data_IF_319275427237
#
_entry.id   IF_319275427237
#
_cell.length_a   1.000
_cell.length_b   1.000
_cell.length_c   1.000
_cell.angle_alpha   90.00
_cell.angle_beta   90.00
_cell.angle_gamma   90.00
#
_symmetry.space_group_name_H-M   'P 1'
#
loop_
_entity.id
_entity.type
_entity.pdbx_description
1 polymer ?
#
# COMPACT_ATOMS: atom_id res chain seq x y z
N UNK A 1 -38.93 -10.01 71.04
CA UNK A 1 -38.53 -11.24 70.65
C UNK A 1 -39.02 -11.81 69.26
N UNK A 2 -38.37 -11.65 68.29
CA UNK A 2 -38.20 -12.24 66.99
C UNK A 2 -38.98 -13.10 66.11
N UNK A 3 -39.38 -12.67 64.99
CA UNK A 3 -39.53 -13.18 63.93
C UNK A 3 -39.08 -12.63 63.06
N UNK A 4 -37.85 -13.22 62.06
CA UNK A 4 -37.69 -12.21 60.94
C UNK A 4 -37.97 -12.98 59.68
N UNK A 5 -38.86 -12.60 58.62
CA UNK A 5 -39.15 -13.35 57.66
C UNK A 5 -37.67 -12.72 56.13
N UNK A 6 -37.15 -14.07 55.99
CA UNK A 6 -36.09 -13.94 54.77
C UNK A 6 -37.16 -13.77 53.58
N UNK A 7 -36.91 -12.59 52.78
CA UNK A 7 -37.08 -13.25 51.41
C UNK A 7 -36.33 -12.82 50.37
N UNK A 8 -35.67 -14.31 49.63
CA UNK A 8 -34.47 -14.29 48.71
C UNK A 8 -34.99 -13.24 47.31
N UNK A 9 -34.04 -12.29 47.29
CA UNK A 9 -33.67 -11.86 46.12
C UNK A 9 -32.96 -12.55 45.37
N UNK A 10 -33.42 -13.03 44.25
CA UNK A 10 -32.21 -13.79 43.37
C UNK A 10 -32.10 -12.10 42.33
N UNK A 11 -31.18 -12.18 42.36
CA UNK A 11 -30.10 -10.47 41.48
C UNK A 11 -29.24 -11.72 40.10
N UNK A 12 -30.25 -11.16 39.15
CA UNK A 12 -29.99 -11.57 38.06
C UNK A 12 -28.69 -10.92 37.28
N UNK A 13 -27.64 -11.07 37.54
CA UNK A 13 -26.59 -10.10 36.87
C UNK A 13 -26.85 -10.42 35.48
N UNK A 14 -27.17 -9.04 34.66
CA UNK A 14 -26.54 -9.05 33.81
C UNK A 14 -25.36 -8.11 33.11
N UNK A 15 -24.05 -9.00 32.44
CA UNK A 15 -22.97 -8.67 32.30
C UNK A 15 -23.44 -7.62 31.17
N UNK A 16 -24.13 -6.26 31.05
CA UNK A 16 -23.72 -5.51 30.20
C UNK A 16 -21.86 -5.67 29.57
N UNK A 17 -22.12 -6.49 28.46
CA UNK A 17 -20.90 -6.05 27.61
C UNK A 17 -21.36 -5.28 26.57
N UNK A 18 -20.54 -4.30 26.55
CA UNK A 18 -20.56 -3.13 25.82
C UNK A 18 -19.64 -2.99 24.79
N UNK A 19 -21.03 -2.99 23.97
CA UNK A 19 -20.74 -3.21 22.42
C UNK A 19 -20.22 -2.09 22.22
N UNK A 20 -18.49 -1.92 21.73
CA UNK A 20 -17.98 -0.79 21.19
C UNK A 20 -18.58 -0.66 19.88
N UNK A 21 -19.36 0.39 19.70
CA UNK A 21 -19.31 1.49 18.92
C UNK A 21 -18.36 1.43 18.09
N UNK A 22 -18.59 1.17 16.50
CA UNK A 22 -17.21 1.40 15.72
C UNK A 22 -17.32 2.59 15.55
N UNK A 23 -16.26 3.54 16.21
CA UNK A 23 -15.86 5.22 15.88
C UNK A 23 -15.97 5.08 14.26
N UNK A 24 -16.76 5.88 14.09
CA UNK A 24 -17.34 6.70 12.39
C UNK A 24 -16.34 7.06 11.79
N UNK A 25 -15.21 6.36 10.98
CA UNK A 25 -14.15 7.24 10.00
C UNK A 25 -14.41 8.47 9.90
N UNK A 26 -13.53 9.41 10.05
CA UNK A 26 -13.83 10.84 10.00
C UNK A 26 -14.09 11.05 8.14
N UNK A 27 -14.87 11.95 8.10
CA UNK A 27 -14.75 11.94 6.45
C UNK A 27 -13.95 12.25 6.01
N UNK A 28 -13.44 11.98 4.55
CA UNK A 28 -11.97 12.22 4.03
C UNK A 28 -12.54 14.08 3.82
N UNK A 29 -10.93 14.59 3.74
CA UNK A 29 -11.34 16.11 3.60
C UNK A 29 -10.66 16.38 2.03
N UNK A 30 -10.89 17.48 1.83
CA UNK A 30 -10.05 18.13 0.52
C UNK A 30 -9.41 19.77 0.56
N UNK A 31 -8.75 19.79 0.08
CA UNK A 31 -8.19 21.08 -0.36
C UNK A 31 -8.63 21.43 -1.93
N UNK A 32 -8.85 22.42 -1.81
CA UNK A 32 -8.50 23.35 -3.06
C UNK A 32 -7.65 24.69 -3.24
N UNK A 33 -7.52 25.02 -4.67
CA UNK A 33 -6.60 26.62 -4.67
C UNK A 33 -7.05 27.29 -5.93
N UNK A 34 -7.65 28.36 -5.84
CA UNK A 34 -8.79 28.71 -7.20
C UNK A 34 -9.64 27.64 -7.40
N UNK A 35 -9.63 27.19 -8.97
CA UNK A 35 -10.46 26.46 -9.71
C UNK A 35 -9.91 25.12 -9.66
N UNK A 36 -8.72 24.65 -9.08
CA UNK A 36 -8.32 23.74 -9.06
C UNK A 36 -7.98 22.58 -7.68
N UNK A 37 -7.84 21.40 -7.45
CA UNK A 37 -8.09 20.19 -6.20
C UNK A 37 -6.65 19.75 -6.14
N UNK A 38 -6.69 19.73 -4.98
CA UNK A 38 -4.69 19.57 -4.82
C UNK A 38 -5.09 18.01 -4.05
N UNK A 39 -3.55 17.72 -4.63
CA UNK A 39 -3.73 15.97 -4.17
C UNK A 39 -2.86 16.20 -2.70
N UNK A 40 -3.34 16.75 -2.24
CA UNK A 40 -3.28 17.21 -0.46
C UNK A 40 -3.72 15.40 0.52
N UNK A 41 -3.26 14.37 0.76
CA UNK A 41 -3.63 13.46 1.11
C UNK A 41 -3.73 13.22 3.02
N UNK A 42 -2.81 14.02 3.33
CA UNK A 42 -2.82 14.20 5.07
C UNK A 42 -3.53 15.49 5.56
N UNK A 43 -4.57 15.73 5.93
CA UNK A 43 -5.27 16.60 6.20
C UNK A 43 -5.53 16.06 7.81
N UNK A 44 -5.36 17.16 8.87
CA UNK A 44 -5.67 16.38 10.41
C UNK A 44 -6.66 18.15 10.65
N UNK A 45 -7.72 17.59 11.18
CA UNK A 45 -8.69 18.65 12.13
C UNK A 45 -7.94 18.56 13.78
N UNK A 46 -7.44 19.40 14.32
CA UNK A 46 -6.91 19.80 15.39
C UNK A 46 -7.59 20.71 15.73
N UNK A 47 -8.29 20.75 17.36
CA UNK A 47 -9.01 21.68 17.78
C UNK A 47 -10.00 22.49 16.85
N UNK A 48 -10.69 22.02 15.65
CA UNK A 48 -11.02 22.82 14.74
C UNK A 48 -10.29 23.75 13.53
N UNK A 49 -9.08 23.62 14.02
CA UNK A 49 -8.28 24.05 13.00
C UNK A 49 -7.43 23.28 11.72
N UNK A 50 -7.50 23.30 10.54
CA UNK A 50 -7.44 22.52 9.60
C UNK A 50 -6.07 22.73 9.49
N UNK A 51 -5.12 21.74 10.08
CA UNK A 51 -3.53 21.54 9.34
C UNK A 51 -3.57 20.45 8.25
N UNK A 52 -2.31 20.99 7.69
CA UNK A 52 -1.52 20.36 6.39
C UNK A 52 -0.28 20.16 6.81
N UNK A 53 0.15 19.19 5.94
CA UNK A 53 1.94 18.77 5.55
C UNK A 53 2.36 20.06 4.87
N UNK A 54 3.39 20.83 5.67
CA UNK A 54 4.30 22.04 5.70
C UNK A 54 4.39 22.17 4.18
N UNK A 55 5.36 21.17 3.75
CA UNK A 55 6.13 21.07 2.65
C UNK A 55 4.72 21.06 1.37
N UNK A 56 4.24 20.24 1.36
CA UNK A 56 2.90 20.09 0.48
C UNK A 56 2.25 21.92 0.29
N UNK A 57 1.93 22.47 1.19
CA UNK A 57 0.87 23.34 1.33
C UNK A 57 2.28 24.69 0.96
N UNK A 58 3.05 25.12 1.26
CA UNK A 58 3.84 26.04 1.18
C UNK A 58 4.75 25.77 -0.60
N UNK A 59 4.67 25.00 -1.19
CA UNK A 59 5.24 24.20 -2.36
C UNK A 59 3.70 24.93 -3.56
N UNK A 60 2.78 24.24 -3.09
CA UNK A 60 1.40 24.92 -3.76
C UNK A 60 0.74 26.10 -3.91
N UNK A 61 1.39 27.14 -2.31
CA UNK A 61 0.90 28.74 -2.52
C UNK A 61 1.75 29.41 -2.90
N UNK A 62 3.17 28.86 -3.38
CA UNK A 62 4.07 29.32 -3.96
C UNK A 62 5.06 30.38 -2.96
N UNK A 63 5.95 29.75 -1.40
CA UNK A 63 6.02 30.67 -0.46
C UNK A 63 7.21 30.05 -0.22
N UNK A 64 7.82 31.08 -0.08
CA UNK A 64 9.61 30.35 0.02
C UNK A 64 9.59 30.26 1.44
N UNK A 65 10.52 28.87 1.07
CA UNK A 65 10.61 28.33 2.73
C UNK A 65 12.25 28.44 2.76
N UNK A 66 12.42 29.31 3.81
CA UNK A 66 13.95 29.07 4.57
C UNK A 66 13.94 28.51 5.94
N UNK A 67 14.76 27.62 6.09
CA UNK A 67 14.58 26.87 7.41
C UNK A 67 16.05 26.71 7.84
N UNK A 68 16.01 27.37 9.60
CA UNK A 68 17.27 27.46 9.88
C UNK A 68 17.02 26.36 11.93
N UNK A 69 17.67 26.21 12.38
CA UNK A 69 18.25 25.53 13.65
C UNK A 69 16.68 25.24 14.32
N UNK A 70 16.03 26.36 14.78
CA UNK A 70 15.13 26.37 15.41
C UNK A 70 13.39 27.23 14.62
N UNK A 71 13.95 28.30 13.96
CA UNK A 71 13.15 28.76 13.44
C UNK A 71 12.96 28.34 11.17
N UNK A 72 11.83 28.75 11.15
CA UNK A 72 11.37 28.50 10.08
C UNK A 72 10.98 30.19 9.17
N UNK A 73 11.93 30.94 8.26
CA UNK A 73 11.50 31.81 7.67
C UNK A 73 10.24 31.62 6.44
N UNK A 74 9.29 32.12 6.16
CA UNK A 74 8.71 32.58 4.79
C UNK A 74 8.29 33.51 4.18
N UNK A 75 8.42 33.17 3.30
CA UNK A 75 8.37 34.62 1.99
C UNK A 75 7.90 34.62 0.95
N UNK A 76 6.40 36.07 0.93
CA UNK A 76 5.94 35.69 -0.40
C UNK A 76 5.39 37.09 -0.46
N UNK A 77 6.00 38.21 -2.02
CA UNK A 77 5.45 39.06 -2.67
C UNK A 77 6.02 40.43 -1.55
N UNK A 78 7.13 40.21 -0.98
CA UNK A 78 7.29 41.15 -0.03
C UNK A 78 6.75 40.80 1.31
N UNK A 79 6.01 39.92 1.65
CA UNK A 79 5.75 39.70 2.95
C UNK A 79 6.82 38.79 3.87
N UNK A 80 6.82 38.93 5.19
CA UNK A 80 7.91 37.92 5.30
C UNK A 80 7.39 37.15 6.91
N UNK A 81 7.05 36.11 7.20
CA UNK A 81 6.77 35.65 8.75
C UNK A 81 8.08 34.70 8.86
N UNK A 82 8.16 34.97 10.62
CA UNK A 82 8.62 33.56 11.05
C UNK A 82 8.21 32.91 11.66
N UNK A 83 8.10 31.70 12.01
CA UNK A 83 8.00 30.59 13.24
C UNK A 83 8.95 30.13 13.62
N UNK A 84 8.40 29.61 14.73
CA UNK A 84 9.34 28.79 15.59
C UNK A 84 9.16 27.60 15.35
N UNK A 85 9.97 26.49 15.28
CA UNK A 85 10.05 25.06 14.89
C UNK A 85 9.42 24.30 16.30
N UNK A 86 7.97 23.72 16.45
CA UNK A 86 7.90 23.10 17.42
C UNK A 86 8.58 21.54 17.92
N UNK A 87 9.34 21.83 19.54
CA UNK A 87 10.16 21.15 19.95
C UNK A 87 9.37 20.07 20.90
N UNK A 88 8.33 20.21 21.11
CA UNK A 88 7.19 19.33 21.61
C UNK A 88 6.00 19.12 21.02
N UNK A 89 4.88 17.97 21.01
CA UNK A 89 3.85 17.75 20.59
C UNK A 89 2.97 18.63 21.17
N UNK A 90 3.07 19.88 21.06
CA UNK A 90 1.83 21.04 21.44
C UNK A 90 0.91 21.23 20.27
N UNK A 91 -0.58 21.12 20.50
CA UNK A 91 -1.68 20.98 19.14
C UNK A 91 -1.84 22.45 19.16
N UNK A 92 -1.63 23.59 19.62
CA UNK A 92 -2.01 24.90 19.95
C UNK A 92 -1.52 25.84 19.16
N UNK A 93 -0.41 25.42 18.29
CA UNK A 93 0.47 26.50 17.44
C UNK A 93 0.35 25.93 16.35
N UNK A 94 0.64 27.16 15.07
CA UNK A 94 0.66 27.07 13.83
C UNK A 94 1.16 25.79 13.16
N UNK A 95 2.46 25.94 13.80
CA UNK A 95 3.13 24.60 13.80
C UNK A 95 3.07 23.34 14.29
N UNK A 96 3.23 22.34 14.12
CA UNK A 96 2.66 21.22 14.78
C UNK A 96 3.21 20.13 14.33
N UNK A 97 4.30 19.10 15.52
CA UNK A 97 4.68 17.77 14.72
C UNK A 97 3.53 16.64 14.84
N UNK A 98 4.00 15.56 13.74
CA UNK A 98 3.11 14.24 14.56
C UNK A 98 4.15 12.94 14.71
N UNK A 99 3.46 12.18 15.16
CA UNK A 99 4.60 10.91 15.67
C UNK A 99 5.46 10.31 14.63
N UNK A 100 5.66 10.83 13.63
CA UNK A 100 6.92 10.15 13.04
C UNK A 100 7.56 11.61 12.85
N UNK A 101 7.76 12.79 13.56
CA UNK A 101 8.50 14.11 13.27
C UNK A 101 7.88 14.95 12.16
N UNK A 102 7.47 14.60 11.24
CA UNK A 102 6.36 15.30 10.31
C UNK A 102 5.92 16.83 10.55
N UNK A 103 6.48 17.50 10.04
CA UNK A 103 5.63 19.16 10.43
C UNK A 103 4.35 19.54 9.59
N UNK A 104 3.11 20.21 10.37
CA UNK A 104 1.93 20.60 9.96
C UNK A 104 1.83 21.48 9.76
N UNK A 105 1.36 22.51 9.21
CA UNK A 105 0.86 23.96 9.65
C UNK A 105 -0.83 24.27 9.71
N UNK A 106 -1.25 25.27 10.21
CA UNK A 106 -2.45 25.79 10.01
C UNK A 106 -3.00 26.51 8.95
N UNK A 107 -3.75 26.27 8.31
CA UNK A 107 -4.18 26.62 7.28
C UNK A 107 -4.44 27.73 7.19
N UNK A 108 -5.33 28.17 8.34
CA UNK A 108 -6.13 29.18 8.85
C UNK A 108 -5.16 30.40 8.73
N UNK A 109 -4.04 30.22 9.62
CA UNK A 109 -2.98 31.01 10.00
C UNK A 109 -2.07 31.18 8.70
N UNK A 110 -1.50 30.17 8.20
CA UNK A 110 -0.93 30.43 6.77
C UNK A 110 -1.55 30.86 5.21
N UNK A 111 -2.87 30.94 5.31
CA UNK A 111 -3.50 31.61 4.56
C UNK A 111 -3.81 33.27 4.79
N UNK A 112 -4.33 33.37 6.26
CA UNK A 112 -4.23 34.72 7.10
C UNK A 112 -3.03 35.69 6.49
N UNK A 113 -1.94 35.20 6.54
CA UNK A 113 -0.77 35.27 7.03
C UNK A 113 -0.14 35.90 5.36
N UNK A 114 -0.51 35.34 4.43
CA UNK A 114 -0.33 35.35 2.64
C UNK A 114 -1.66 35.83 2.05
N UNK A 115 -2.64 36.50 2.25
CA UNK A 115 -3.54 37.19 2.13
C UNK A 115 -4.17 36.41 1.02
N UNK A 116 -4.49 35.09 1.76
CA UNK A 116 -5.39 34.24 0.98
C UNK A 116 -6.82 34.24 1.49
N UNK A 117 -8.18 33.84 0.63
CA UNK A 117 -9.11 33.65 1.82
C UNK A 117 -9.36 32.11 1.92
N UNK A 118 -9.86 31.54 2.92
CA UNK A 118 -10.62 30.44 2.71
C UNK A 118 -12.02 30.41 3.24
N UNK A 119 -12.81 29.43 2.19
CA UNK A 119 -13.85 28.92 2.33
C UNK A 119 -14.10 27.64 2.22
N UNK A 120 -15.23 27.51 3.10
CA UNK A 120 -15.19 25.80 3.54
C UNK A 120 -16.62 25.73 2.58
N UNK A 121 -16.85 24.75 2.15
CA UNK A 121 -17.96 23.64 1.44
C UNK A 121 -18.27 22.55 2.55
N UNK A 122 -19.27 22.84 3.25
CA UNK A 122 -19.71 21.78 4.27
C UNK A 122 -19.75 20.52 3.85
N UNK A 123 -21.17 20.38 2.49
CA UNK A 123 -21.17 19.28 1.86
C UNK A 123 -20.14 18.45 1.85
N UNK A 124 -18.73 18.69 1.15
CA UNK A 124 -17.88 18.35 0.64
C UNK A 124 -16.67 17.59 1.19
N UNK A 125 -17.04 18.28 2.69
CA UNK A 125 -15.54 18.65 3.64
C UNK A 125 -14.38 18.92 3.11
N UNK A 126 -14.65 20.22 2.49
CA UNK A 126 -13.36 20.39 1.58
C UNK A 126 -13.41 21.92 1.73
N UNK A 127 -11.92 22.92 1.90
CA UNK A 127 -11.48 23.61 2.13
C UNK A 127 -10.77 24.38 0.49
N UNK A 128 -11.22 25.70 0.62
CA UNK A 128 -11.01 26.35 -0.68
C UNK A 128 -10.07 27.87 -0.54
N UNK A 129 -8.93 27.38 -1.20
CA UNK A 129 -7.43 28.33 -0.80
C UNK A 129 -8.47 29.24 -2.48
N UNK A 130 -8.17 30.70 -2.11
CA UNK A 130 -8.33 31.73 -3.40
C UNK A 130 -7.67 32.84 -3.04
N UNK A 131 -7.78 34.22 -3.98
CA UNK A 131 -7.56 35.44 -4.00
C UNK A 131 -8.70 36.01 -4.54
N UNK A 132 -9.54 37.19 -3.64
CA UNK A 132 -9.97 37.88 -4.88
C UNK A 132 -9.62 38.78 -6.27
N UNK A 133 -8.29 38.94 -5.72
CA UNK A 133 -7.87 39.63 -7.02
C UNK A 133 -6.87 38.91 -8.12
N UNK A 134 -7.13 37.38 -7.70
CA UNK A 134 -6.79 36.22 -9.06
C UNK A 134 -7.86 36.20 -9.76
N UNK A 135 -8.27 35.67 -10.86
CA UNK A 135 -8.95 35.22 -11.62
C UNK A 135 -9.70 33.82 -11.01
N UNK A 136 -10.91 33.53 -10.86
CA UNK A 136 -11.56 32.12 -10.56
C UNK A 136 -12.54 31.83 -10.53
N UNK A 137 -13.73 31.08 -10.95
CA UNK A 137 -14.48 30.73 -10.95
C UNK A 137 -15.49 31.13 -9.34
N UNK A 138 -16.90 31.29 -9.55
CA UNK A 138 -17.84 31.75 -8.33
C UNK A 138 -17.53 30.21 -7.27
N UNK A 139 -18.01 30.54 -6.21
CA UNK A 139 -18.34 29.55 -5.12
C UNK A 139 -18.93 28.52 -5.33
N UNK A 140 -19.94 28.76 -6.40
CA UNK A 140 -20.91 28.00 -6.92
C UNK A 140 -20.98 26.95 -7.44
N UNK A 141 -19.78 27.69 -8.85
CA UNK A 141 -19.47 27.19 -9.77
C UNK A 141 -18.49 25.59 -9.38
N UNK A 142 -17.62 26.41 -8.30
CA UNK A 142 -16.75 25.58 -7.60
C UNK A 142 -17.13 24.64 -6.98
N UNK A 143 -18.46 24.48 -6.64
CA UNK A 143 -19.45 23.27 -5.96
C UNK A 143 -19.19 22.18 -6.73
N UNK A 144 -19.33 22.38 -8.35
CA UNK A 144 -19.04 21.39 -9.78
C UNK A 144 -17.55 20.86 -9.54
N UNK A 145 -16.69 21.75 -9.76
CA UNK A 145 -15.09 21.44 -9.35
C UNK A 145 -14.79 20.39 -8.29
N UNK A 146 -15.48 20.83 -7.35
CA UNK A 146 -15.48 19.56 -6.25
C UNK A 146 -15.97 18.42 -6.09
N UNK A 147 -17.50 18.71 -6.62
CA UNK A 147 -18.28 17.54 -6.96
C UNK A 147 -17.72 16.67 -7.81
N UNK A 148 -17.15 17.23 -9.03
CA UNK A 148 -16.65 16.06 -10.38
C UNK A 148 -15.30 15.33 -9.51
N UNK A 149 -14.38 16.23 -9.01
CA UNK A 149 -13.15 15.78 -8.20
C UNK A 149 -13.42 14.53 -6.86
N UNK A 150 -14.32 14.92 -6.47
CA UNK A 150 -14.77 13.66 -5.33
C UNK A 150 -15.71 12.53 -5.84
N UNK A 151 -16.70 13.15 -7.03
CA UNK A 151 -17.35 12.08 -7.56
C UNK A 151 -16.07 11.10 -8.43
N UNK A 152 -14.77 11.71 -9.31
CA UNK A 152 -13.71 11.18 -9.81
C UNK A 152 -12.99 10.06 -8.80
N UNK A 153 -12.66 10.48 -7.69
CA UNK A 153 -12.07 9.50 -6.59
C UNK A 153 -13.29 8.99 -6.04
N UNK A 154 -14.27 9.19 -5.93
CA UNK A 154 -15.76 8.12 -5.56
C UNK A 154 -15.86 7.00 -6.44
N UNK A 155 -16.09 7.31 -7.57
CA UNK A 155 -16.24 6.71 -8.86
C UNK A 155 -15.22 5.71 -9.37
N UNK A 156 -14.14 6.09 -9.22
CA UNK A 156 -12.79 5.04 -8.96
C UNK A 156 -13.13 3.84 -7.93
N UNK A 157 -13.87 4.13 -6.76
CA UNK A 157 -14.76 3.02 -5.63
C UNK A 157 -16.15 2.59 -6.07
N UNK A 158 -16.48 3.40 -7.34
CA UNK A 158 -17.92 2.59 -7.65
C UNK A 158 -17.58 1.24 -8.18
N UNK A 159 -17.73 -0.35 -7.44
CA UNK A 159 -16.88 -0.92 -7.98
C UNK A 159 -17.75 -1.54 -8.90
N UNK A 160 -17.17 -1.36 -10.12
CA UNK A 160 -17.08 -2.13 -11.49
C UNK A 160 -17.80 -3.54 -10.85
N UNK A 161 -18.48 -4.41 -11.35
CA UNK A 161 -18.50 -6.00 -11.44
C UNK A 161 -17.46 -6.46 -11.07
N UNK A 162 -17.05 -7.09 -10.12
CA UNK A 162 -16.05 -7.48 -9.46
C UNK A 162 -15.50 -8.45 -10.10
N UNK A 163 -14.45 -8.59 -11.17
CA UNK A 163 -13.43 -8.66 -11.90
C UNK A 163 -12.80 -10.08 -10.88
N UNK A 164 -11.84 -10.93 -11.87
CA UNK A 164 -10.89 -11.62 -11.06
C UNK A 164 -10.14 -11.51 -10.61
N UNK A 165 -10.03 -12.07 -8.99
CA UNK A 165 -8.66 -12.02 -8.25
C UNK A 165 -7.01 -12.06 -8.96
N UNK A 166 -6.23 -10.82 -8.39
CA UNK A 166 -5.09 -10.68 -8.83
C UNK A 166 -4.52 -10.79 -8.15
N UNK A 167 -3.34 -11.28 -8.01
CA UNK A 167 -2.37 -11.97 -7.25
C UNK A 167 -0.67 -11.21 -8.02
N UNK A 168 -0.12 -9.55 -7.34
CA UNK A 168 0.76 -9.25 -7.61
C UNK A 168 2.09 -9.99 -6.77
N UNK A 169 2.97 -10.51 -7.60
CA UNK A 169 3.86 -11.48 -6.78
C UNK A 169 5.00 -11.02 -7.20
N UNK A 170 6.30 -10.90 -6.21
CA UNK A 170 7.57 -10.19 -5.97
C UNK A 170 8.69 -11.39 -6.14
N UNK A 171 9.62 -11.50 -6.82
CA UNK A 171 10.48 -12.66 -6.70
C UNK A 171 11.91 -12.05 -6.71
N UNK A 172 13.11 -12.46 -6.27
CA UNK A 172 14.70 -12.10 -6.12
C UNK A 172 14.89 -11.74 -4.95
N UNK A 173 13.68 -11.24 -4.07
CA UNK A 173 14.11 -10.25 -2.74
C UNK A 173 14.52 -11.63 -2.00
N UNK A 174 14.35 -10.53 -0.35
CA UNK A 174 14.33 -9.61 0.26
C UNK A 174 15.74 -8.25 -0.49
N UNK A 175 15.64 -7.02 -0.77
CA UNK A 175 16.57 -5.77 -1.06
C UNK A 175 15.95 -4.62 -0.96
N UNK A 176 16.58 -3.60 -1.09
CA UNK A 176 16.47 -1.97 -0.83
C UNK A 176 15.16 -1.70 -1.73
N UNK A 177 14.59 -2.38 -2.92
CA UNK A 177 13.01 -2.18 -3.85
C UNK A 177 12.25 -3.00 -3.18
N UNK A 178 12.29 -4.10 -2.72
CA UNK A 178 11.23 -4.92 -1.86
C UNK A 178 10.91 -4.02 -0.44
N UNK A 179 11.52 -2.74 0.05
CA UNK A 179 11.21 -1.90 0.87
C UNK A 179 10.45 -0.97 0.23
N UNK A 180 10.94 -0.36 -0.52
CA UNK A 180 10.39 0.89 -1.74
C UNK A 180 8.13 0.10 -1.83
N UNK A 181 8.43 -0.96 -2.62
CA UNK A 181 7.23 -2.36 -2.96
C UNK A 181 6.53 -2.05 -2.01
N UNK A 182 7.13 -2.81 -0.51
CA UNK A 182 6.38 -2.93 0.14
C UNK A 182 5.41 -1.69 0.97
N UNK A 183 5.60 -0.36 0.82
CA UNK A 183 5.79 0.83 1.59
C UNK A 183 4.61 1.64 0.37
N UNK A 184 4.82 0.79 -0.98
CA UNK A 184 3.84 1.48 -1.98
C UNK A 184 2.38 0.52 -2.03
N UNK A 185 2.87 -0.95 -1.87
CA UNK A 185 1.49 -1.56 -1.44
C UNK A 185 0.33 -1.09 -0.17
N UNK A 186 1.45 -1.01 1.24
CA UNK A 186 1.03 -0.25 1.80
C UNK A 186 -0.13 0.99 1.66
N UNK A 187 0.36 2.04 1.16
CA UNK A 187 0.03 3.34 0.48
C UNK A 187 -1.14 2.77 -0.30
N UNK A 188 -1.59 1.98 -0.89
CA UNK A 188 -2.25 1.55 -1.73
C UNK A 188 -3.71 0.22 -0.94
N UNK A 189 -3.00 0.32 0.12
CA UNK A 189 -4.12 -1.20 1.00
C UNK A 189 -3.77 -2.18 0.48
N UNK A 190 -2.55 -2.75 -0.04
CA UNK A 190 -3.04 -4.01 -1.07
C UNK A 190 -1.75 -4.95 -0.41
N UNK A 191 -2.22 -6.62 -0.36
CA UNK A 191 -1.18 -7.48 0.17
C UNK A 191 -0.98 -8.15 -1.28
N UNK A 192 0.26 -8.50 -1.25
CA UNK A 192 1.26 -9.05 -2.16
C UNK A 192 1.55 -10.54 -2.02
N UNK A 193 2.53 -11.22 -2.67
CA UNK A 193 3.26 -12.51 -2.20
C UNK A 193 4.65 -11.96 -3.11
N UNK A 194 5.45 -12.45 -2.02
CA UNK A 194 7.10 -12.50 -2.15
C UNK A 194 7.95 -13.56 -2.25
N UNK A 195 8.55 -13.93 -3.21
CA UNK A 195 9.07 -15.19 -3.07
C UNK A 195 10.43 -14.67 -2.74
N UNK A 196 10.98 -14.98 -2.12
CA UNK A 196 12.59 -14.76 -1.39
C UNK A 196 13.60 -15.68 -1.25
N UNK A 197 14.63 -15.31 -2.07
CA UNK A 197 16.01 -15.74 -2.19
C UNK A 197 16.67 -16.01 -0.49
N UNK A 198 17.10 -17.39 -0.13
CA UNK A 198 17.48 -17.47 1.16
C UNK A 198 18.91 -16.79 1.24
N UNK A 199 19.69 -16.66 0.44
CA UNK A 199 20.78 -16.15 0.36
C UNK A 199 20.95 -14.70 0.67
N UNK A 200 19.31 -14.06 0.20
CA UNK A 200 19.32 -12.71 0.43
C UNK A 200 18.56 -12.09 1.47
N UNK A 201 17.90 -13.03 2.15
CA UNK A 201 16.73 -13.20 3.43
C UNK A 201 18.06 -13.39 4.88
N UNK A 202 19.19 -13.97 4.48
CA UNK A 202 20.13 -13.98 5.70
C UNK A 202 20.61 -12.39 6.23
N UNK A 203 21.12 -11.45 5.21
CA UNK A 203 21.35 -10.51 5.49
C UNK A 203 20.33 -8.88 5.73
N UNK A 204 19.03 -9.59 5.11
CA UNK A 204 17.87 -8.62 5.14
C UNK A 204 16.74 -8.73 5.91
N UNK A 205 16.80 -9.52 7.82
CA UNK A 205 15.62 -9.63 8.18
C UNK A 205 15.12 -8.74 8.26
N UNK A 206 15.42 -7.47 8.46
CA UNK A 206 14.17 -6.12 9.04
C UNK A 206 13.58 -6.04 8.09
N UNK A 207 13.99 -6.16 6.68
CA UNK A 207 13.09 -6.04 5.55
C UNK A 207 11.89 -7.40 5.18
N UNK A 208 12.07 -8.35 5.74
CA UNK A 208 11.44 -10.06 5.67
C UNK A 208 10.62 -9.24 6.85
N UNK A 209 10.66 -8.99 8.04
CA UNK A 209 9.80 -8.90 9.25
C UNK A 209 9.27 -7.89 8.89
N UNK A 210 9.41 -6.83 8.62
CA UNK A 210 8.26 -5.57 7.92
C UNK A 210 7.33 -6.00 6.86
N UNK A 211 7.79 -6.77 5.77
CA UNK A 211 6.97 -7.31 4.90
C UNK A 211 5.99 -8.79 5.39
N UNK A 212 6.20 -9.16 6.37
CA UNK A 212 5.33 -9.53 7.07
C UNK A 212 4.49 -9.54 8.21
N UNK A 213 4.77 -8.55 8.76
CA UNK A 213 3.99 -7.65 9.73
C UNK A 213 2.76 -6.73 8.96
N UNK A 214 3.48 -6.35 7.61
CA UNK A 214 2.00 -5.42 6.93
C UNK A 214 1.40 -6.89 5.85
N UNK A 215 1.29 -7.97 6.62
CA UNK A 215 0.31 -8.99 6.02
C UNK A 215 0.60 -9.54 4.83
N UNK A 216 2.03 -9.47 3.96
CA UNK A 216 2.10 -10.17 2.91
C UNK A 216 2.50 -11.86 3.18
N UNK A 217 2.23 -12.49 1.79
CA UNK A 217 2.31 -14.02 2.05
C UNK A 217 4.32 -13.90 1.65
N UNK A 218 5.22 -14.61 2.37
CA UNK A 218 5.99 -14.71 2.05
C UNK A 218 6.71 -16.52 1.68
N UNK A 219 6.86 -16.64 0.32
CA UNK A 219 7.10 -17.69 -0.43
C UNK A 219 8.47 -18.22 -0.14
N UNK A 220 9.24 -18.93 -0.75
CA UNK A 220 10.91 -19.23 -1.04
C UNK A 220 10.88 -19.15 -2.53
N UNK A 221 12.39 -18.76 -3.37
CA UNK A 221 12.48 -18.37 -4.23
C UNK A 221 13.73 -19.34 -4.67
N UNK A 222 13.97 -20.78 -3.68
CA UNK A 222 15.20 -21.02 -3.63
C UNK A 222 16.23 -20.15 -2.70
N UNK A 223 17.36 -20.81 -2.73
CA UNK A 223 18.27 -20.30 -1.61
C UNK A 223 19.70 -18.96 -2.47
N UNK A 224 19.95 -19.99 -3.69
CA UNK A 224 20.96 -19.53 -4.82
C UNK A 224 20.23 -18.69 -5.85
N UNK A 225 19.20 -18.76 -6.37
CA UNK A 225 18.79 -18.86 -7.66
C UNK A 225 19.90 -19.36 -8.81
N UNK A 226 20.51 -20.26 -8.56
CA UNK A 226 21.95 -20.57 -9.40
C UNK A 226 21.10 -22.02 -10.26
N UNK A 227 21.08 -21.38 -11.20
CA UNK A 227 20.50 -22.53 -12.41
C UNK A 227 20.83 -24.52 -12.40
N UNK A 228 22.68 -23.98 -12.16
CA UNK A 228 23.36 -25.43 -11.74
C UNK A 228 23.51 -26.17 -10.97
N UNK A 229 23.20 -25.37 -9.74
CA UNK A 229 22.78 -25.79 -8.73
C UNK A 229 21.59 -27.01 -8.40
N UNK A 230 20.44 -25.30 -8.50
CA UNK A 230 19.29 -26.14 -8.45
C UNK A 230 19.02 -27.70 -9.42
N UNK A 231 18.97 -27.37 -10.86
CA UNK A 231 18.40 -28.25 -11.63
C UNK A 231 19.56 -29.25 -11.81
N UNK A 232 20.89 -29.57 -10.43
CA UNK A 232 21.75 -30.31 -10.97
C UNK A 232 21.19 -32.07 -10.75
N UNK A 233 20.05 -31.92 -9.70
CA UNK A 233 19.28 -33.33 -9.97
C UNK A 233 18.23 -33.19 -8.22
N UNK A 234 16.94 -33.91 -8.58
CA UNK A 234 16.19 -33.89 -7.71
C UNK A 234 16.56 -33.45 -6.03
N UNK A 235 17.17 -33.98 -5.82
CA UNK A 235 18.11 -33.82 -4.12
C UNK A 235 18.52 -32.20 -4.38
N UNK A 236 19.51 -32.07 -5.47
CA UNK A 236 19.90 -30.75 -5.20
C UNK A 236 18.63 -29.39 -5.29
N UNK A 237 17.75 -29.76 -6.34
CA UNK A 237 16.42 -29.00 -6.35
C UNK A 237 15.18 -28.60 -5.10
N UNK A 238 15.36 -30.02 -4.37
CA UNK A 238 14.52 -30.47 -3.14
C UNK A 238 15.36 -29.50 -2.02
N UNK A 239 16.80 -29.53 -1.67
CA UNK A 239 17.15 -28.70 -1.02
C UNK A 239 17.82 -26.75 -1.08
N UNK A 240 17.50 -26.54 -2.55
CA UNK A 240 17.18 -25.30 -2.68
C UNK A 240 16.17 -24.83 -2.19
N UNK A 241 14.84 -25.53 -2.38
CA UNK A 241 13.72 -24.69 -2.13
C UNK A 241 13.12 -24.99 -0.49
N UNK A 242 13.76 -26.45 -0.30
CA UNK A 242 13.42 -26.51 1.30
C UNK A 242 14.34 -25.98 2.39
N UNK A 243 15.75 -25.23 2.22
CA UNK A 243 16.41 -24.71 2.61
C UNK A 243 15.59 -22.99 2.84
N UNK A 244 15.59 -22.23 1.67
CA UNK A 244 14.53 -21.51 1.46
C UNK A 244 13.81 -21.12 2.21
N UNK A 245 12.79 -22.45 2.24
CA UNK A 245 11.17 -22.23 2.76
C UNK A 245 11.50 -22.47 4.20
N UNK A 246 12.56 -22.96 5.27
CA UNK A 246 13.10 -22.99 6.13
C UNK A 246 13.77 -21.63 6.64
N UNK A 247 14.48 -20.74 5.81
CA UNK A 247 14.82 -19.37 5.95
C UNK A 247 13.47 -18.86 6.69
N UNK A 248 12.70 -18.81 6.02
CA UNK A 248 11.41 -18.31 5.83
C UNK A 248 10.40 -18.77 7.16
N UNK A 249 10.19 -19.77 7.77
CA UNK A 249 9.44 -20.26 8.84
C UNK A 249 10.66 -19.74 10.14
N UNK A 250 12.14 -19.52 9.83
CA UNK A 250 12.60 -19.34 11.09
C UNK A 250 12.52 -17.70 10.71
N UNK A 251 12.49 -16.84 10.47
CA UNK A 251 12.23 -15.65 10.03
C UNK A 251 10.73 -14.71 10.47
N UNK A 252 9.83 -15.82 10.12
CA UNK A 252 8.73 -15.33 10.18
C UNK A 252 8.07 -16.10 11.69
N UNK A 253 8.15 -16.91 11.42
CA UNK A 253 7.25 -18.20 12.33
C UNK A 253 6.45 -19.00 12.04
N UNK A 254 6.20 -18.78 10.46
CA UNK A 254 4.92 -19.24 9.77
C UNK A 254 5.46 -20.55 8.63
N UNK A 255 4.63 -21.54 8.75
CA UNK A 255 5.22 -22.63 7.96
C UNK A 255 4.95 -22.43 6.74
N UNK A 256 5.14 -21.48 5.85
CA UNK A 256 5.19 -21.39 4.48
C UNK A 256 5.48 -21.93 3.70
N UNK A 257 4.59 -23.04 2.89
CA UNK A 257 4.53 -23.98 2.19
C UNK A 257 4.58 -23.80 0.46
N UNK A 258 4.70 -22.52 0.03
CA UNK A 258 4.47 -22.04 -1.24
C UNK A 258 5.55 -21.56 -1.81
N UNK A 259 6.82 -22.58 -2.58
CA UNK A 259 7.53 -22.02 -3.16
C UNK A 259 7.32 -21.28 -4.68
N UNK A 260 8.59 -21.19 -5.21
CA UNK A 260 8.35 -20.25 -6.71
C UNK A 260 9.99 -20.90 -7.28
N UNK A 261 9.76 -21.43 -8.29
CA UNK A 261 10.99 -22.08 -8.65
C UNK A 261 12.19 -21.12 -9.60
N UNK A 262 13.17 -20.91 -9.67
CA UNK A 262 13.49 -19.94 -10.57
C UNK A 262 13.55 -20.26 -11.91
N UNK A 263 13.51 -19.36 -12.70
CA UNK A 263 12.88 -19.46 -14.24
C UNK A 263 12.07 -20.13 -14.69
N UNK A 264 11.21 -20.43 -14.16
CA UNK A 264 9.75 -21.20 -14.36
C UNK A 264 9.96 -22.60 -14.19
N UNK A 265 8.90 -23.34 -13.71
CA UNK A 265 8.79 -24.83 -13.79
C UNK A 265 9.07 -25.60 -15.14
N UNK A 266 9.01 -25.14 -16.22
CA UNK A 266 8.38 -25.90 -17.54
C UNK A 266 9.90 -25.33 -18.30
N UNK A 267 10.53 -26.08 -19.08
CA UNK A 267 10.47 -27.56 -18.94
C UNK A 267 12.01 -27.97 -17.33
N UNK A 268 12.20 -27.18 -16.93
CA UNK A 268 12.87 -27.47 -15.63
C UNK A 268 13.18 -28.62 -14.67
N UNK A 269 11.44 -28.32 -14.05
CA UNK A 269 11.37 -29.64 -13.39
C UNK A 269 11.21 -30.61 -13.87
N UNK A 270 11.35 -32.00 -13.64
CA UNK A 270 11.46 -33.23 -13.65
C UNK A 270 10.14 -33.44 -13.00
N UNK A 271 9.36 -34.76 -13.53
CA UNK A 271 8.52 -35.32 -12.50
C UNK A 271 9.15 -35.96 -11.16
N UNK A 272 10.49 -36.17 -11.23
CA UNK A 272 11.11 -36.91 -9.60
C UNK A 272 10.76 -35.39 -9.18
N UNK A 273 11.56 -34.79 -9.48
CA UNK A 273 11.66 -32.89 -8.66
C UNK A 273 10.19 -32.63 -8.04
N UNK A 274 9.08 -32.72 -8.86
CA UNK A 274 7.70 -32.27 -8.62
C UNK A 274 7.22 -33.44 -7.78
N UNK A 275 7.06 -34.38 -7.76
CA UNK A 275 6.59 -35.78 -7.09
C UNK A 275 7.53 -35.30 -5.69
N UNK A 276 8.86 -35.07 -5.23
CA UNK A 276 9.73 -34.53 -4.17
C UNK A 276 8.96 -33.20 -3.54
N UNK A 277 8.61 -32.69 -4.56
CA UNK A 277 7.91 -30.93 -3.64
C UNK A 277 6.52 -31.81 -3.03
N UNK A 278 5.09 -32.28 -3.87
CA UNK A 278 4.43 -32.52 -3.51
C UNK A 278 4.62 -32.96 -2.04
N UNK A 279 5.37 -34.80 -2.05
CA UNK A 279 5.77 -35.72 -1.04
C UNK A 279 6.27 -34.86 0.37
N UNK A 280 6.57 -33.79 0.13
CA UNK A 280 7.02 -32.73 1.26
C UNK A 280 6.12 -31.60 1.65
N UNK A 281 4.73 -31.64 1.15
CA UNK A 281 3.75 -30.71 1.52
C UNK A 281 4.23 -29.51 1.16
N UNK A 282 5.02 -29.16 -0.18
CA UNK A 282 5.14 -27.78 -0.71
C UNK A 282 4.34 -27.87 -2.07
N UNK A 283 4.06 -26.57 -1.95
CA UNK A 283 3.34 -25.83 -3.13
C UNK A 283 3.92 -25.07 -4.36
N UNK A 284 3.44 -24.65 -5.60
CA UNK A 284 4.48 -24.12 -6.33
C UNK A 284 3.28 -23.18 -7.36
N UNK A 285 3.94 -22.03 -7.14
CA UNK A 285 3.56 -21.04 -8.26
C UNK A 285 4.50 -20.84 -9.08
N UNK A 286 4.13 -20.86 -10.75
CA UNK A 286 4.38 -20.01 -11.38
C UNK A 286 4.10 -18.76 -11.68
N UNK A 287 3.17 -18.07 -12.75
CA UNK A 287 2.72 -16.78 -13.27
C UNK A 287 1.62 -16.99 -14.41
N UNK A 288 1.08 -15.92 -14.58
CA UNK A 288 -0.10 -16.70 -15.87
C UNK A 288 0.35 -14.82 -16.70
N UNK A 289 1.02 -13.71 -16.12
CA UNK A 289 1.54 -12.51 -16.59
C UNK A 289 2.87 -12.53 -16.41
N UNK A 290 3.77 -12.53 -17.00
CA UNK A 290 5.12 -11.89 -17.13
C UNK A 290 5.01 -10.44 -17.54
N UNK A 291 5.23 -9.48 -16.57
CA UNK A 291 5.46 -8.28 -16.87
C UNK A 291 7.05 -7.99 -17.53
N UNK A 292 7.89 -8.68 -17.76
CA UNK A 292 9.44 -8.29 -18.30
C UNK A 292 9.88 -7.43 -17.80
N UNK A 293 9.91 -6.88 -16.61
CA UNK A 293 10.50 -5.82 -15.58
C UNK A 293 11.79 -6.14 -15.98
N UNK A 294 12.61 -7.01 -16.03
CA UNK A 294 13.82 -7.36 -16.05
C UNK A 294 14.37 -6.81 -17.32
N UNK A 295 13.99 -6.48 -17.88
CA UNK A 295 14.32 -6.38 -19.64
C UNK A 295 14.41 -4.29 -19.62
N UNK A 296 13.59 -4.17 -19.29
CA UNK A 296 13.71 -2.47 -19.29
C UNK A 296 14.66 -1.74 -17.88
N UNK A 297 14.65 -0.55 -18.44
CA UNK A 297 15.39 0.52 -17.66
C UNK A 297 14.15 1.23 -17.12
N UNK A 298 14.75 2.20 -16.05
CA UNK A 298 13.75 2.96 -15.07
C UNK A 298 13.12 3.89 -15.88
N UNK A 299 13.73 4.33 -17.37
CA UNK A 299 12.83 5.22 -18.15
C UNK A 299 11.98 4.69 -19.12
N UNK A 300 12.08 3.33 -19.48
CA UNK A 300 11.04 2.72 -19.65
C UNK A 300 10.00 1.80 -18.52
N UNK A 301 9.79 1.97 -17.52
CA UNK A 301 9.05 1.80 -16.33
C UNK A 301 7.72 1.36 -17.05
N UNK A 302 7.21 2.62 -17.91
CA UNK A 302 5.87 2.05 -18.42
C UNK A 302 5.33 1.25 -19.26
N UNK A 303 6.87 0.71 -19.82
CA UNK A 303 6.11 -0.49 -20.46
C UNK A 303 6.22 -1.54 -19.88
N UNK A 304 6.55 -1.64 -18.78
CA UNK A 304 6.04 -3.18 -17.46
C UNK A 304 4.69 -2.54 -17.21
N UNK A 305 4.43 -1.84 -17.06
CA UNK A 305 2.71 -1.24 -16.88
C UNK A 305 1.89 -2.00 -18.34
N UNK A 306 2.12 -1.56 -19.27
CA UNK A 306 1.43 -2.05 -20.63
C UNK A 306 1.79 -3.49 -20.91
N UNK A 307 2.53 -4.20 -20.14
CA UNK A 307 2.56 -5.88 -20.63
C UNK A 307 2.09 -6.42 -19.38
N UNK A 308 1.66 -6.03 -18.59
CA UNK A 308 1.18 -6.15 -17.53
C UNK A 308 -0.40 -5.80 -17.61
N UNK A 309 -0.80 -5.03 -18.04
CA UNK A 309 -2.30 -4.82 -18.58
C UNK A 309 -2.24 -5.23 -19.59
N UNK A 310 -1.73 -5.81 -20.74
CA UNK A 310 -2.11 -6.70 -21.80
C UNK A 310 -1.81 -7.98 -21.36
N UNK A 311 -1.38 -8.45 -20.77
CA UNK A 311 -1.21 -9.87 -19.96
C UNK A 311 -2.29 -10.24 -19.45
N UNK A 312 -3.16 -9.19 -18.20
CA UNK A 312 -3.82 -9.20 -17.97
C UNK A 312 -4.98 -9.45 -18.11
N UNK A 313 -5.73 -8.62 -19.27
CA UNK A 313 -6.54 -8.29 -20.10
C UNK A 313 -6.62 -9.86 -21.05
N UNK A 314 -5.26 -10.49 -21.81
CA UNK A 314 -5.59 -11.64 -21.97
C UNK A 314 -5.96 -12.80 -21.41
N UNK A 315 -5.31 -12.67 -19.94
CA UNK A 315 -5.41 -13.79 -19.05
C UNK A 315 -7.13 -14.31 -18.69
N UNK A 316 -7.47 -12.64 -18.80
CA UNK A 316 -8.98 -12.46 -18.09
C UNK A 316 -9.85 -12.98 -19.16
N UNK A 317 -9.84 -12.72 -20.37
CA UNK A 317 -10.34 -12.76 -21.20
C UNK A 317 -10.27 -14.46 -21.99
N UNK A 318 -9.29 -15.19 -21.73
CA UNK A 318 -9.25 -16.37 -21.86
C UNK A 318 -9.92 -17.52 -20.80
N UNK A 319 -10.54 -16.65 -19.91
CA UNK A 319 -11.48 -17.12 -18.83
C UNK A 319 -11.36 -16.32 -17.35
N UNK A 320 -12.67 -16.54 -16.46
CA UNK A 320 -13.05 -16.49 -15.21
C UNK A 320 -11.81 -17.33 -14.44
N UNK A 321 -10.57 -16.62 -14.04
CA UNK A 321 -9.64 -17.81 -13.43
C UNK A 321 -8.99 -16.58 -12.55
N UNK A 322 -7.97 -16.66 -11.51
CA UNK A 322 -7.25 -15.91 -10.80
C UNK A 322 -6.35 -15.94 -11.75
N UNK A 323 -5.56 -14.25 -11.61
CA UNK A 323 -4.25 -14.13 -12.27
C UNK A 323 -3.16 -13.93 -11.37
N UNK A 324 -1.94 -14.67 -11.40
CA UNK A 324 -0.83 -14.56 -10.91
C UNK A 324 -0.10 -13.49 -12.03
N UNK A 325 0.55 -12.27 -11.54
CA UNK A 325 1.96 -11.56 -11.94
C UNK A 325 2.90 -11.87 -11.52
N UNK A 326 4.23 -12.21 -12.35
CA UNK A 326 5.24 -12.31 -12.19
C UNK A 326 6.13 -10.13 -12.50
N UNK A 327 6.81 -10.04 -11.11
CA UNK A 327 7.21 -8.57 -11.02
C UNK A 327 8.82 -9.54 -10.03
N UNK A 328 9.47 -8.57 -10.36
CA UNK A 328 10.80 -8.58 -9.57
C UNK A 328 10.89 -7.48 -8.41
N UNK A 329 11.48 -7.56 -7.19
CA UNK A 329 11.82 -6.19 -6.59
C UNK A 329 13.22 -5.93 -6.75
N UNK A 330 12.93 -4.57 -8.37
CA UNK A 330 13.90 -4.18 -8.87
C UNK A 330 13.13 -2.55 -9.02
N UNK A 331 14.45 -2.05 -9.19
CA UNK A 331 13.94 -0.20 -9.72
C UNK A 331 12.63 0.46 -10.40
N UNK A 332 12.96 -0.22 -11.71
CA UNK A 332 11.84 0.12 -12.65
C UNK A 332 10.69 -0.38 -12.26
N UNK A 333 10.80 -1.68 -11.35
CA UNK A 333 8.95 -2.52 -11.06
C UNK A 333 9.00 -0.96 -9.83
N UNK A 334 9.77 -0.98 -9.30
CA UNK A 334 8.69 0.16 -8.23
C UNK A 334 8.15 1.44 -8.92
N UNK A 335 8.92 1.73 -9.97
CA UNK A 335 8.48 3.27 -10.82
C UNK A 335 7.15 2.48 -11.60
N UNK A 336 6.73 1.38 -11.48
CA UNK A 336 5.52 1.16 -12.41
C UNK A 336 4.58 0.95 -11.94
N UNK A 337 4.85 0.44 -10.75
CA UNK A 337 3.70 -0.70 -9.42
C UNK A 337 2.82 0.16 -9.16
N UNK A 338 2.65 1.77 -8.89
CA UNK A 338 1.74 2.39 -8.34
C UNK A 338 0.38 2.54 -9.92
N UNK A 339 0.93 2.74 -10.98
CA UNK A 339 0.04 2.89 -12.05
C UNK A 339 -0.68 1.31 -12.18
N UNK A 340 0.19 0.26 -12.20
CA UNK A 340 -0.02 -1.04 -12.03
C UNK A 340 -1.73 -1.30 -11.42
N UNK A 341 -0.92 -0.76 -10.02
CA UNK A 341 -2.47 -0.81 -8.99
C UNK A 341 -3.69 -0.40 -8.83
N UNK A 342 -3.01 0.93 -9.14
CA UNK A 342 -4.50 1.86 -9.92
C UNK A 342 -5.06 1.67 -10.90
N UNK A 343 -4.38 1.20 -12.19
CA UNK A 343 -5.20 0.24 -13.19
C UNK A 343 -5.98 -0.96 -12.51
N UNK A 344 -5.45 -1.86 -12.01
CA UNK A 344 -5.92 -3.12 -11.36
C UNK A 344 -7.25 -2.73 -10.56
N UNK A 345 -7.37 -2.07 -9.74
CA UNK A 345 -8.16 -1.23 -8.73
C UNK A 345 -9.50 -0.72 -9.64
N UNK A 346 -9.37 -0.06 -10.54
CA UNK A 346 -9.90 0.93 -11.01
C UNK A 346 -11.03 -0.08 -12.28
N UNK A 347 -9.83 -1.22 -13.16
CA UNK A 347 -10.68 -1.73 -13.76
C UNK A 347 -11.99 -2.96 -13.11
N UNK A 348 -11.95 -3.08 -11.10
CA UNK A 348 -12.85 -4.00 -10.52
C UNK A 348 -12.07 -4.80 -10.15
N UNK A 349 -10.57 -5.44 -10.51
CA UNK A 349 -9.90 -6.44 -10.05
C UNK A 349 -9.76 -6.47 -8.44
N UNK A 350 -9.90 -7.66 -7.49
CA UNK A 350 -9.54 -8.32 -7.15
C UNK A 350 -8.23 -8.34 -6.42
N UNK A 351 -7.29 -7.44 -5.76
CA UNK A 351 -5.94 -7.72 -5.56
C UNK A 351 -5.56 -8.44 -3.97
N UNK A 352 -5.07 -9.64 -4.02
CA UNK A 352 -5.29 -10.33 -3.08
C UNK A 352 -3.79 -10.76 -2.72
N UNK A 353 -3.45 -11.20 -1.73
CA UNK A 353 -2.26 -12.17 -1.38
C UNK A 353 -2.44 -13.53 -1.49
N UNK A 354 -1.80 -14.56 -0.95
CA UNK A 354 -1.66 -15.82 -1.12
C UNK A 354 -2.38 -16.26 -0.07
N UNK A 355 -2.86 -16.88 0.17
CA UNK A 355 -3.37 -17.92 1.59
C UNK A 355 -3.51 -19.33 1.24
N UNK A 356 -2.85 -20.05 1.87
CA UNK A 356 -2.67 -21.53 2.04
C UNK A 356 -4.22 -22.33 2.05
N UNK A 357 -5.12 -22.25 2.75
CA UNK A 357 -6.42 -22.39 2.58
C UNK A 357 -7.27 -22.20 1.12
N UNK A 358 -6.83 -21.41 0.55
CA UNK A 358 -7.29 -20.72 -0.63
C UNK A 358 -6.39 -21.13 -1.84
N UNK A 359 -5.85 -21.81 -1.92
CA UNK A 359 -4.83 -22.69 -3.02
C UNK A 359 -5.16 -22.37 -4.09
N UNK A 360 -4.65 -22.01 -5.18
CA UNK A 360 -5.23 -21.87 -6.60
C UNK A 360 -4.26 -22.96 -7.23
N UNK A 361 -3.84 -23.40 -8.34
CA UNK A 361 -3.31 -24.00 -9.37
C UNK A 361 -2.62 -23.06 -10.20
N UNK A 362 -1.86 -22.95 -10.09
CA UNK A 362 -1.04 -22.08 -11.09
C UNK A 362 0.58 -22.14 -11.54
N UNK A 363 0.28 -23.01 -12.03
CA UNK A 363 1.69 -23.84 -12.67
C UNK A 363 1.84 -24.01 -14.21
N UNK A 364 2.97 -23.94 -14.88
CA UNK A 364 3.29 -24.97 -16.30
C UNK A 364 3.35 -26.03 -16.07
N UNK A 365 3.03 -26.88 -15.62
CA UNK A 365 3.53 -28.28 -15.58
C UNK A 365 2.12 -28.87 -15.24
N UNK A 366 0.91 -28.07 -15.02
CA UNK A 366 -1.51 -28.19 -14.73
C UNK A 366 -1.35 -29.77 -13.93
N UNK A 367 -0.01 -29.62 -12.93
CA UNK A 367 -0.46 -30.27 -11.70
C UNK A 367 -1.47 -29.76 -10.96
N UNK A 368 -2.67 -30.58 -10.28
CA UNK A 368 -3.56 -29.43 -9.15
C UNK A 368 -2.48 -30.05 -7.75
N UNK A 369 -1.77 -30.94 -8.11
CA UNK A 369 -1.72 -31.10 -6.27
C UNK A 369 0.27 -30.55 -6.17
N UNK A 370 0.57 -29.73 -7.21
CA UNK A 370 1.30 -28.71 -6.73
C UNK A 370 0.49 -27.24 -6.34
#
# INVERSE_FOLDING_TARGET
>A
MKKVIVLAIIILSFILTANKAGAASEPKRYIGLHDKMLPIEDIRVINGDTKVLFEDITKFLYITVNKETDIVKLSKHGKEITLKLPTDKKFDTPLILDENNKLFVSLKYLTNEFDFQLEYFPKHYTLRIYRDNYPHISHVDYEGVIRDYVNKKQTAFIQKPKKADVYLTFDDGPNNFTVKNNNTLKKYNVSATFFFLGNNMKNNKDIVNSVNADGHYIGSHSMSHDKQKIYKSTTAFYNEMHEGAKLVKQMTGKDNKLVRVPYGSSPLVTSSMQKQLIQSGYKMWDWDVDSNDWRYTDKEANQIYLNVKNGVNRAYNSGNRSIVILLHDRSQTTIALPRIIEWLQQEGYDLKTYKPESHIVTNFLRDPML
#
